data_IF_541454129617
#
_entry.id   IF_541454129617
#
_cell.length_a   1.000
_cell.length_b   1.000
_cell.length_c   1.000
_cell.angle_alpha   90.00
_cell.angle_beta   90.00
_cell.angle_gamma   90.00
#
_symmetry.space_group_name_H-M   'P 1'
#
loop_
_entity.id
_entity.type
_entity.pdbx_description
1 polymer ?
#
# COMPACT_ATOMS: atom_id res chain seq x y z
N UNK A 1 24.59 -14.57 33.44
CA UNK A 1 23.47 -14.65 32.64
C UNK A 1 23.82 -13.51 31.22
N UNK A 2 23.81 -14.19 30.22
CA UNK A 2 23.76 -12.68 29.11
C UNK A 2 22.70 -12.86 28.93
N UNK A 3 22.00 -11.49 28.87
CA UNK A 3 20.61 -11.20 27.84
C UNK A 3 20.71 -10.18 27.22
N UNK A 4 21.03 -10.71 26.01
CA UNK A 4 21.54 -10.10 24.66
C UNK A 4 20.25 -9.04 24.63
N UNK A 5 19.91 -8.02 25.08
CA UNK A 5 18.96 -7.29 24.21
C UNK A 5 19.25 -6.61 22.94
N UNK A 6 19.21 -7.07 21.90
CA UNK A 6 18.94 -6.46 20.44
C UNK A 6 18.15 -5.13 20.39
N UNK A 7 18.65 -4.26 20.77
CA UNK A 7 18.12 -2.83 20.63
C UNK A 7 17.83 -2.61 19.13
N UNK A 8 16.42 -3.17 18.41
CA UNK A 8 15.76 -2.65 17.32
C UNK A 8 15.78 -0.56 17.51
N UNK A 9 16.69 0.06 16.85
CA UNK A 9 16.31 1.36 16.54
C UNK A 9 16.14 1.24 15.65
N UNK A 10 14.44 1.55 15.20
CA UNK A 10 13.85 1.50 13.82
C UNK A 10 14.68 2.81 13.37
N UNK A 11 14.54 2.70 11.90
CA UNK A 11 15.21 4.58 11.38
C UNK A 11 14.09 5.27 11.18
N UNK A 12 14.42 6.62 11.96
CA UNK A 12 13.23 7.47 12.09
C UNK A 12 13.24 8.48 10.71
N UNK A 13 13.93 8.03 10.01
CA UNK A 13 13.89 8.68 8.51
C UNK A 13 13.46 7.35 7.64
N UNK A 14 11.98 6.95 7.99
CA UNK A 14 10.95 6.01 6.75
C UNK A 14 10.08 6.77 6.10
N UNK A 15 9.55 5.91 4.81
CA UNK A 15 8.34 6.80 4.35
C UNK A 15 7.39 6.81 4.91
N UNK A 16 6.94 6.87 6.08
CA UNK A 16 5.55 7.05 6.55
C UNK A 16 5.53 8.64 7.29
N UNK A 17 7.36 8.74 7.71
CA UNK A 17 7.86 10.02 8.41
C UNK A 17 8.17 11.00 7.62
N UNK A 18 8.40 10.72 6.41
CA UNK A 18 9.67 11.20 5.27
C UNK A 18 8.82 11.62 4.23
N UNK A 19 7.78 11.36 3.68
CA UNK A 19 7.45 11.03 2.25
C UNK A 19 5.74 11.63 2.34
N UNK A 20 5.24 12.87 1.74
CA UNK A 20 3.76 12.39 1.10
C UNK A 20 3.15 11.32 0.90
N UNK A 21 3.08 9.66 1.33
CA UNK A 21 2.52 8.92 0.44
C UNK A 21 1.36 8.92 0.41
N UNK A 22 0.13 9.63 1.14
CA UNK A 22 -1.40 9.86 1.24
C UNK A 22 -1.32 10.86 -0.05
N UNK A 23 -2.04 10.09 -0.91
CA UNK A 23 -2.37 9.89 -2.73
C UNK A 23 -3.28 8.99 -3.37
N UNK A 24 -3.46 9.35 -4.56
CA UNK A 24 -3.19 8.57 -5.42
C UNK A 24 -2.57 7.94 -6.28
N UNK A 25 -2.62 6.43 -6.19
CA UNK A 25 -1.47 5.57 -7.50
C UNK A 25 -2.31 4.82 -8.53
N UNK A 26 -2.18 5.18 -9.62
CA UNK A 26 -2.58 4.38 -10.76
C UNK A 26 -1.92 4.03 -11.71
N UNK A 27 -1.85 2.45 -12.00
CA UNK A 27 -1.25 1.64 -12.86
C UNK A 27 -1.98 0.46 -13.29
N UNK A 28 -1.21 0.15 -14.38
CA UNK A 28 -1.80 -1.43 -14.99
C UNK A 28 -0.66 -2.95 -14.63
N UNK A 29 -1.53 -3.35 -13.65
CA UNK A 29 -0.74 -4.80 -13.36
C UNK A 29 -0.95 -5.99 -14.29
N UNK A 30 -0.12 -6.66 -14.45
CA UNK A 30 0.17 -7.82 -15.81
C UNK A 30 -0.79 -8.77 -14.95
N UNK A 31 -1.79 -9.26 -15.65
CA UNK A 31 -2.58 -10.22 -15.83
C UNK A 31 -2.07 -11.74 -16.70
N UNK A 32 -2.04 -12.99 -15.44
CA UNK A 32 -1.96 -14.55 -16.07
C UNK A 32 -2.61 -14.65 -17.32
N UNK A 33 -3.55 -14.55 -17.44
CA UNK A 33 -5.07 -15.27 -18.49
C UNK A 33 -5.13 -13.99 -19.33
N UNK A 34 -5.36 -12.66 -18.90
CA UNK A 34 -5.75 -11.33 -19.41
C UNK A 34 -5.38 -10.39 -19.86
N UNK A 35 -5.57 -9.11 -20.17
CA UNK A 35 -4.90 -8.48 -20.80
C UNK A 35 -4.40 -7.57 -19.95
N UNK A 36 -4.95 -7.01 -19.03
CA UNK A 36 -4.02 -6.01 -17.95
C UNK A 36 -5.33 -5.68 -16.91
N UNK A 37 -5.01 -5.44 -15.58
CA UNK A 37 -5.73 -5.17 -14.34
C UNK A 37 -5.03 -3.55 -14.09
N UNK A 38 -6.16 -2.40 -14.54
CA UNK A 38 -6.30 -1.17 -14.25
C UNK A 38 -6.84 -0.87 -12.82
N UNK A 39 -5.90 -0.56 -11.91
CA UNK A 39 -5.97 -0.35 -10.77
C UNK A 39 -5.66 1.01 -10.02
N UNK A 40 -6.40 1.66 -9.58
CA UNK A 40 -6.70 2.85 -9.10
C UNK A 40 -7.11 2.64 -7.69
N UNK A 41 -5.30 3.35 -6.37
CA UNK A 41 -5.22 3.13 -4.96
C UNK A 41 -5.22 4.43 -4.49
N UNK A 42 -6.01 4.92 -3.89
CA UNK A 42 -5.84 6.32 -2.90
C UNK A 42 -5.70 5.64 -1.46
N UNK A 43 -4.70 6.44 -0.92
CA UNK A 43 -4.39 5.97 0.36
C UNK A 43 -4.64 7.46 1.44
N UNK A 44 -5.08 7.09 2.53
CA UNK A 44 -5.34 8.36 2.93
C UNK A 44 -4.64 8.66 4.42
N UNK A 45 -3.85 9.74 4.76
CA UNK A 45 -3.64 10.11 6.19
C UNK A 45 -4.55 9.38 7.17
N UNK A 46 -5.60 9.03 7.29
CA UNK A 46 -6.61 8.33 8.36
C UNK A 46 -6.36 7.34 8.17
N UNK A 47 -5.41 6.48 7.59
CA UNK A 47 -5.25 5.06 7.92
C UNK A 47 -6.03 4.58 6.51
N UNK A 48 -6.89 5.06 6.35
CA UNK A 48 -7.74 4.81 5.17
C UNK A 48 -7.54 4.09 3.97
N UNK A 49 -7.84 3.22 3.09
CA UNK A 49 -8.04 3.30 1.73
C UNK A 49 -8.86 3.18 0.66
N UNK A 50 -9.11 3.50 -0.60
CA UNK A 50 -9.93 3.66 -1.57
C UNK A 50 -9.20 2.29 -2.73
N UNK A 51 -9.56 1.38 -3.26
CA UNK A 51 -9.10 0.47 -4.33
C UNK A 51 -9.90 0.49 -5.43
N UNK A 52 -9.94 0.20 -6.38
CA UNK A 52 -10.66 0.62 -7.91
C UNK A 52 -9.78 -0.75 -8.58
N UNK A 53 -10.45 -1.49 -9.24
CA UNK A 53 -9.74 -2.47 -9.95
C UNK A 53 -10.79 -2.57 -11.57
N UNK A 54 -10.30 -3.09 -12.16
CA UNK A 54 -11.09 -2.66 -13.67
C UNK A 54 -10.01 -3.56 -14.44
N UNK A 55 -11.00 -4.81 -14.66
CA UNK A 55 -10.10 -6.04 -15.70
C UNK A 55 -10.78 -5.25 -16.67
N UNK A 56 -9.16 -4.83 -17.74
CA UNK A 56 -9.78 -4.33 -19.53
C UNK A 56 -10.56 -5.19 -20.37
N UNK A 57 -10.87 -5.96 -20.08
CA UNK A 57 -11.42 -7.39 -20.82
C UNK A 57 -13.05 -7.45 -20.31
N UNK A 58 -13.21 -7.10 -18.82
CA UNK A 58 -14.59 -7.16 -17.97
C UNK A 58 -15.45 -5.41 -18.55
N UNK A 59 -14.53 -4.82 -18.17
CA UNK A 59 -14.90 -3.40 -18.38
C UNK A 59 -15.97 -2.41 -17.43
N UNK A 60 -15.73 -3.62 -15.91
CA UNK A 60 -16.30 -3.31 -14.62
C UNK A 60 -15.51 -3.28 -13.67
N UNK A 61 -15.13 -1.81 -13.15
CA UNK A 61 -14.32 -1.99 -12.06
C UNK A 61 -15.05 -2.25 -11.06
N UNK A 62 -14.32 -3.18 -10.15
CA UNK A 62 -14.54 -3.36 -8.30
C UNK A 62 -14.10 -2.35 -7.51
N UNK A 63 -14.79 -1.84 -7.34
CA UNK A 63 -14.05 -0.98 -5.62
C UNK A 63 -14.09 -1.72 -4.40
N UNK A 64 -13.18 -1.38 -3.76
CA UNK A 64 -12.83 -1.99 -2.43
C UNK A 64 -12.48 -0.34 -0.92
N UNK A 65 -13.38 -0.50 -0.52
CA UNK A 65 -12.61 0.40 0.81
C UNK A 65 -12.64 -0.02 2.03
N UNK A 66 -11.24 0.30 3.05
CA UNK A 66 -10.97 -0.56 3.84
C UNK A 66 -9.61 0.80 4.67
N UNK A 67 -9.10 -0.58 6.00
CA UNK A 67 -8.10 0.08 6.69
C UNK A 67 -6.76 -0.23 6.59
N UNK A 68 -5.89 -0.08 6.67
CA UNK A 68 -4.49 -0.22 6.25
C UNK A 68 -3.71 0.19 7.59
N UNK A 69 -2.30 -0.71 7.82
CA UNK A 69 -1.55 -0.45 8.98
C UNK A 69 0.01 -0.62 8.51
N UNK A 70 0.62 0.30 9.03
CA UNK A 70 2.01 0.52 8.89
C UNK A 70 2.67 -0.86 9.43
N UNK A 71 3.96 -1.46 8.94
CA UNK A 71 4.79 -2.06 9.70
C UNK A 71 5.64 -1.35 10.54
N UNK A 72 6.13 -2.19 11.55
CA UNK A 72 6.35 -1.46 12.65
C UNK A 72 8.11 -0.34 12.28
N UNK A 73 8.76 -0.70 11.75
CA UNK A 73 10.16 -0.06 10.51
C UNK A 73 9.14 0.89 9.65
N UNK A 74 7.96 0.94 9.72
CA UNK A 74 7.41 1.92 8.91
C UNK A 74 7.69 2.42 7.21
N UNK A 75 8.61 1.03 6.87
CA UNK A 75 8.82 1.12 5.13
C UNK A 75 7.40 0.21 4.62
N UNK A 76 7.01 -0.07 5.12
CA UNK A 76 5.29 -1.02 4.17
C UNK A 76 4.04 -0.65 4.84
N UNK A 77 3.06 -0.59 3.95
CA UNK A 77 1.58 -1.31 4.36
C UNK A 77 1.15 -2.52 3.97
#
# INVERSE_FOLDING_TARGET
MVGKQDSISYDEHNTKNSVDWAGTYEGTLPCADCTGIHVILTLNMDGTYEKSEEYLEKGKPFKETGTFTWTPDGGSI
#
